data_IF_808175433250
#
_entry.id   IF_808175433250
#
_cell.length_a   1.000
_cell.length_b   1.000
_cell.length_c   1.000
_cell.angle_alpha   90.00
_cell.angle_beta   90.00
_cell.angle_gamma   90.00
#
_symmetry.space_group_name_H-M   'P 1'
#
loop_
_entity.id
_entity.type
_entity.pdbx_description
1 polymer ?
#
# COMPACT_ATOMS: atom_id res chain seq x y z
N UNK A 1 5.91 58.40 -22.74
CA UNK A 1 5.71 57.73 -23.63
C UNK A 1 6.16 56.06 -23.50
N UNK A 2 6.70 55.68 -22.43
CA UNK A 2 7.42 54.31 -21.96
C UNK A 2 5.77 53.57 -21.66
N UNK A 3 5.37 54.09 -20.60
CA UNK A 3 3.83 53.03 -20.56
C UNK A 3 2.94 53.04 -21.13
N UNK A 4 2.79 53.91 -22.53
CA UNK A 4 1.63 53.84 -23.48
C UNK A 4 2.23 52.28 -24.60
N UNK A 5 3.50 52.49 -24.77
CA UNK A 5 4.51 51.46 -25.50
C UNK A 5 4.02 50.16 -24.54
N UNK A 6 4.61 50.02 -23.70
CA UNK A 6 4.52 48.85 -23.11
C UNK A 6 3.02 47.91 -23.13
N UNK A 7 2.09 48.76 -23.16
CA UNK A 7 0.76 48.50 -22.90
C UNK A 7 0.14 48.01 -24.42
N UNK A 8 0.46 49.25 -25.25
CA UNK A 8 0.76 48.26 -27.07
C UNK A 8 1.03 47.18 -27.27
N UNK A 9 2.83 47.16 -26.93
CA UNK A 9 3.42 45.24 -26.87
C UNK A 9 2.60 44.90 -26.17
N UNK A 10 2.35 44.32 -25.37
CA UNK A 10 1.67 44.03 -24.65
C UNK A 10 0.69 43.30 -25.36
N UNK A 11 -0.51 44.75 -25.76
CA UNK A 11 -1.75 43.81 -26.37
C UNK A 11 -1.38 43.31 -27.84
N UNK A 12 -0.65 43.22 -28.44
CA UNK A 12 0.02 43.42 -29.84
C UNK A 12 0.82 41.62 -29.82
N UNK A 13 1.45 41.53 -28.39
CA UNK A 13 1.87 39.96 -28.13
C UNK A 13 0.32 39.13 -28.09
N UNK A 14 -0.66 39.67 -27.22
CA UNK A 14 -1.66 38.74 -27.22
C UNK A 14 -2.41 38.72 -28.13
N UNK A 15 -2.50 39.38 -29.11
CA UNK A 15 -3.95 39.19 -30.26
C UNK A 15 -3.41 37.53 -30.67
N UNK A 16 -2.01 37.14 -31.33
CA UNK A 16 -2.17 36.09 -31.76
C UNK A 16 -2.64 34.78 -31.15
N UNK A 17 -2.48 34.81 -29.53
CA UNK A 17 -3.19 33.96 -28.51
C UNK A 17 -4.31 33.91 -28.83
N UNK A 18 -5.33 35.38 -28.64
CA UNK A 18 -6.35 34.83 -28.64
C UNK A 18 -6.94 34.21 -29.83
N UNK A 19 -6.62 34.76 -31.23
CA UNK A 19 -6.75 33.90 -32.42
C UNK A 19 -6.38 32.39 -32.27
N UNK A 20 -5.51 32.38 -31.95
CA UNK A 20 -5.00 31.03 -31.65
C UNK A 20 -6.19 30.00 -30.97
N UNK A 21 -6.53 30.82 -29.76
CA UNK A 21 -7.53 29.88 -28.98
C UNK A 21 -9.01 30.22 -29.35
N UNK A 22 -9.18 30.81 -30.25
CA UNK A 22 -10.70 30.69 -30.65
C UNK A 22 -10.73 30.27 -32.26
N UNK A 23 -9.74 30.17 -32.96
CA UNK A 23 -9.58 29.01 -34.08
C UNK A 23 -9.99 27.44 -32.72
N UNK A 24 -8.99 27.22 -31.80
CA UNK A 24 -9.24 26.10 -30.68
C UNK A 24 -10.35 25.92 -30.50
N UNK A 25 -10.96 26.83 -29.74
CA UNK A 25 -12.52 27.01 -29.43
C UNK A 25 -13.53 26.90 -30.60
N UNK A 26 -13.29 26.80 -31.92
CA UNK A 26 -14.12 26.66 -32.73
C UNK A 26 -14.12 25.31 -33.09
N UNK A 27 -13.07 24.83 -33.98
CA UNK A 27 -12.46 23.64 -34.36
C UNK A 27 -12.50 22.14 -33.52
N UNK A 28 -12.41 22.42 -32.35
CA UNK A 28 -11.50 21.68 -31.34
C UNK A 28 -12.29 21.33 -30.46
N UNK A 29 -12.52 22.35 -29.39
CA UNK A 29 -13.43 22.06 -28.49
C UNK A 29 -15.03 21.73 -28.21
N UNK A 30 -15.73 22.53 -29.27
CA UNK A 30 -16.91 22.63 -29.72
C UNK A 30 -17.32 23.63 -28.37
N UNK A 31 -17.02 24.11 -27.74
CA UNK A 31 -17.35 24.87 -26.58
C UNK A 31 -18.20 26.16 -26.33
N UNK A 32 -19.57 25.92 -26.97
CA UNK A 32 -20.45 27.47 -27.16
C UNK A 32 -19.86 28.67 -26.48
N UNK A 33 -19.81 27.86 -24.81
CA UNK A 33 -20.11 28.87 -23.78
C UNK A 33 -18.13 29.91 -23.97
N UNK A 34 -17.32 28.70 -23.94
CA UNK A 34 -15.81 29.16 -24.09
C UNK A 34 -16.21 30.45 -25.52
N UNK A 35 -16.45 30.01 -26.96
CA UNK A 35 -16.34 30.44 -27.82
C UNK A 35 -16.93 31.91 -27.73
N UNK A 36 -18.50 32.23 -27.05
CA UNK A 36 -19.25 33.32 -26.93
C UNK A 36 -18.75 33.86 -25.83
N UNK A 37 -18.02 33.61 -24.84
CA UNK A 37 -16.54 34.62 -23.84
C UNK A 37 -15.75 34.95 -24.91
N UNK A 38 -14.94 34.38 -25.94
CA UNK A 38 -14.12 34.47 -26.75
C UNK A 38 -14.10 35.57 -27.56
N UNK A 39 -15.63 36.13 -28.13
CA UNK A 39 -15.68 36.58 -29.17
C UNK A 39 -16.35 37.92 -28.45
N UNK A 40 -17.30 37.64 -27.23
CA UNK A 40 -17.46 39.07 -26.45
C UNK A 40 -16.22 39.82 -26.38
N UNK A 41 -14.83 38.99 -25.73
CA UNK A 41 -13.80 39.51 -25.33
C UNK A 41 -13.27 39.91 -26.50
N UNK A 42 -13.19 39.53 -27.68
CA UNK A 42 -12.69 40.40 -28.85
C UNK A 42 -13.13 42.06 -29.71
N UNK A 43 -14.34 41.22 -29.52
CA UNK A 43 -15.65 42.58 -29.51
C UNK A 43 -15.22 43.46 -28.65
N UNK A 44 -14.96 43.17 -27.59
CA UNK A 44 -14.87 44.28 -26.56
C UNK A 44 -13.54 45.14 -26.41
N UNK A 45 -12.43 44.63 -27.24
CA UNK A 45 -11.15 44.80 -27.24
C UNK A 45 -10.69 45.72 -27.66
N UNK A 46 -11.45 47.44 -27.25
CA UNK A 46 -11.48 48.14 -28.01
C UNK A 46 -9.82 48.74 -27.39
N UNK A 47 -9.14 49.35 -28.08
CA UNK A 47 -7.79 49.91 -27.81
C UNK A 47 -7.91 51.07 -26.21
N UNK A 48 -7.92 50.86 -25.51
CA UNK A 48 -7.84 52.08 -24.27
C UNK A 48 -8.57 51.09 -22.95
N UNK A 49 -9.71 50.54 -22.72
CA UNK A 49 -10.10 49.46 -21.70
C UNK A 49 -8.64 48.61 -21.38
N UNK A 50 -7.75 49.37 -20.16
CA UNK A 50 -7.23 48.48 -19.27
C UNK A 50 -7.81 47.26 -18.73
N UNK A 51 -7.29 45.82 -19.35
CA UNK A 51 -7.40 44.64 -18.13
C UNK A 51 -7.31 43.64 -18.68
N UNK A 52 -7.15 43.24 -19.49
CA UNK A 52 -6.65 41.94 -20.97
C UNK A 52 -5.16 41.59 -20.48
N UNK A 53 -5.16 40.79 -19.44
CA UNK A 53 -3.99 40.35 -19.27
C UNK A 53 -4.03 38.44 -19.31
N UNK A 54 -2.89 37.73 -19.07
CA UNK A 54 -3.35 36.05 -19.18
C UNK A 54 -3.91 35.98 -17.89
N UNK A 55 -4.40 36.60 -16.98
CA UNK A 55 -4.85 36.25 -16.06
C UNK A 55 -6.14 36.29 -16.09
N UNK A 56 -7.07 37.40 -16.78
CA UNK A 56 -8.24 37.12 -17.65
C UNK A 56 -8.96 36.18 -18.16
N UNK A 57 -7.77 35.36 -19.24
CA UNK A 57 -8.59 34.62 -20.17
C UNK A 57 -8.46 32.96 -18.52
N UNK A 58 -7.35 33.26 -17.99
CA UNK A 58 -7.15 31.97 -17.85
C UNK A 58 -8.19 30.85 -17.08
N UNK A 59 -9.33 31.46 -16.28
CA UNK A 59 -10.82 30.97 -15.85
C UNK A 59 -10.83 30.26 -17.05
N UNK A 60 -11.44 30.88 -18.29
CA UNK A 60 -12.01 29.96 -19.47
C UNK A 60 -11.36 28.60 -19.75
N UNK A 61 -10.00 29.15 -19.91
CA UNK A 61 -9.06 28.06 -20.19
C UNK A 61 -8.82 26.98 -19.23
N UNK A 62 -9.24 27.18 -17.96
CA UNK A 62 -9.44 25.97 -17.06
C UNK A 62 -10.82 25.26 -17.13
N UNK A 63 -11.81 26.47 -17.15
CA UNK A 63 -13.34 25.74 -17.48
C UNK A 63 -13.27 24.43 -19.03
N UNK A 64 -12.50 25.33 -19.95
CA UNK A 64 -12.19 23.99 -20.65
C UNK A 64 -11.01 22.73 -20.29
N UNK A 65 -10.09 23.09 -20.26
CA UNK A 65 -9.64 22.04 -19.43
C UNK A 65 -10.12 21.38 -18.23
N UNK A 66 -11.37 21.71 -17.86
CA UNK A 66 -11.82 20.52 -16.99
C UNK A 66 -13.41 19.98 -17.80
N UNK A 67 -13.30 19.94 -18.91
CA UNK A 67 -14.30 19.46 -19.83
C UNK A 67 -13.79 18.89 -20.94
N UNK A 68 -12.15 18.32 -21.04
CA UNK A 68 -11.65 17.42 -22.07
C UNK A 68 -12.60 15.94 -22.03
N UNK A 69 -13.18 15.66 -21.04
CA UNK A 69 -13.86 14.63 -21.37
C UNK A 69 -15.01 14.64 -22.08
N UNK A 70 -15.45 15.66 -22.37
CA UNK A 70 -16.63 15.91 -22.84
C UNK A 70 -16.43 16.54 -24.48
N UNK A 71 -15.37 17.42 -24.75
CA UNK A 71 -14.76 17.76 -25.50
C UNK A 71 -13.71 16.63 -26.81
N UNK A 72 -13.18 16.12 -25.59
CA UNK A 72 -12.34 15.13 -26.13
C UNK A 72 -10.91 15.30 -27.36
N UNK A 73 -10.79 17.02 -27.28
CA UNK A 73 -9.63 17.39 -27.79
C UNK A 73 -8.16 16.71 -28.01
N UNK A 74 -7.37 17.03 -29.06
CA UNK A 74 -6.14 16.05 -29.71
C UNK A 74 -5.62 16.37 -28.43
N UNK A 75 -3.93 15.69 -28.10
CA UNK A 75 -3.35 16.33 -27.24
C UNK A 75 -3.04 17.16 -27.53
N UNK A 76 -1.90 17.41 -28.73
CA UNK A 76 -1.53 18.83 -29.33
C UNK A 76 -2.63 20.30 -28.86
N UNK A 77 -3.73 20.15 -29.38
CA UNK A 77 -4.55 20.74 -28.88
C UNK A 77 -4.21 21.32 -27.06
N UNK A 78 -3.93 20.61 -26.18
CA UNK A 78 -4.44 20.82 -25.08
C UNK A 78 -3.18 21.33 -24.60
N UNK A 79 -2.11 20.65 -24.89
CA UNK A 79 -0.39 21.06 -24.62
C UNK A 79 -0.48 22.66 -25.43
N UNK A 80 -0.85 22.86 -26.59
CA UNK A 80 -0.82 24.88 -26.91
C UNK A 80 -2.33 25.11 -26.26
N UNK A 81 -3.02 24.98 -25.49
CA UNK A 81 -3.51 25.57 -24.39
C UNK A 81 -3.10 25.89 -23.45
N UNK A 82 -2.38 25.08 -22.84
CA UNK A 82 -1.39 24.87 -21.73
C UNK A 82 -0.29 25.65 -22.49
N UNK A 83 0.45 25.67 -22.60
CA UNK A 83 1.50 26.22 -22.88
C UNK A 83 1.16 27.86 -23.37
N UNK A 84 0.25 27.92 -24.17
CA UNK A 84 -0.69 29.56 -24.48
C UNK A 84 -0.65 30.23 -22.81
N UNK A 85 -1.76 29.63 -22.27
CA UNK A 85 -1.89 29.97 -20.74
C UNK A 85 -1.76 29.12 -19.31
N UNK A 86 -0.48 29.24 -19.18
CA UNK A 86 0.01 28.05 -18.12
C UNK A 86 -0.80 28.50 -16.98
N UNK A 87 -0.87 29.91 -16.03
CA UNK A 87 -1.71 30.17 -15.42
C UNK A 87 -3.42 29.47 -15.03
N UNK A 88 -3.97 29.07 -16.07
CA UNK A 88 -4.78 28.38 -16.48
C UNK A 88 -5.34 26.56 -15.36
N UNK A 89 -4.09 26.29 -15.15
CA UNK A 89 -3.64 25.12 -14.15
C UNK A 89 -4.14 25.80 -13.05
N UNK A 90 -4.04 26.69 -12.24
CA UNK A 90 -4.63 27.49 -11.15
C UNK A 90 -5.73 27.56 -10.80
N UNK A 91 -6.72 27.87 -11.66
CA UNK A 91 -7.76 28.19 -11.25
C UNK A 91 -9.18 27.17 -11.37
N UNK A 92 -9.96 27.31 -9.91
CA UNK A 92 -11.02 26.04 -9.95
C UNK A 92 -11.81 26.11 -11.44
N UNK A 93 -12.25 25.46 -11.74
CA UNK A 93 -13.66 25.22 -12.25
C UNK A 93 -14.50 25.43 -11.06
N UNK A 94 -15.82 25.83 -11.45
CA UNK A 94 -17.27 26.08 -11.46
C UNK A 94 -17.24 24.78 -9.98
N UNK A 95 -17.41 24.03 -10.31
CA UNK A 95 -17.09 22.57 -8.92
C UNK A 95 -15.96 23.01 -7.98
N UNK A 96 -15.40 24.08 -7.96
CA UNK A 96 -13.61 24.04 -7.23
C UNK A 96 -12.95 23.13 -7.26
N UNK A 97 -12.65 22.74 -8.37
CA UNK A 97 -11.59 21.73 -8.97
C UNK A 97 -10.56 22.18 -9.88
N UNK A 98 -9.45 22.04 -9.72
CA UNK A 98 -8.33 22.11 -10.84
C UNK A 98 -7.87 21.22 -11.53
N UNK A 99 -7.68 21.63 -12.85
CA UNK A 99 -7.79 20.97 -14.34
C UNK A 99 -7.25 19.71 -13.97
N UNK A 100 -6.30 19.69 -13.05
CA UNK A 100 -5.57 18.26 -12.66
C UNK A 100 -6.28 17.14 -11.70
N UNK A 101 -6.91 18.17 -10.51
CA UNK A 101 -8.02 17.16 -9.75
C UNK A 101 -9.18 16.62 -11.07
N UNK A 102 -9.56 17.21 -12.08
CA UNK A 102 -10.65 16.48 -12.69
C UNK A 102 -10.06 15.92 -13.29
N UNK A 103 -9.13 15.86 -14.26
CA UNK A 103 -7.94 14.60 -14.39
C UNK A 103 -7.85 13.84 -13.97
N UNK A 104 -7.89 14.01 -12.44
CA UNK A 104 -7.69 12.27 -11.53
C UNK A 104 -8.69 12.09 -11.72
N UNK A 105 -10.00 12.55 -11.62
CA UNK A 105 -11.26 11.98 -11.25
C UNK A 105 -12.10 11.48 -12.35
N UNK A 106 -11.44 11.67 -14.01
CA UNK A 106 -12.22 11.42 -14.65
C UNK A 106 -11.56 10.33 -15.79
N UNK A 107 -11.30 8.87 -15.56
CA UNK A 107 -11.11 7.83 -16.48
C UNK A 107 -10.29 7.97 -17.36
N UNK A 108 -11.61 7.74 -18.53
CA UNK A 108 -11.48 7.17 -19.45
C UNK A 108 -11.32 8.63 -20.42
N UNK A 109 -10.97 9.64 -20.26
CA UNK A 109 -10.83 10.95 -20.79
C UNK A 109 -9.62 11.21 -20.91
N UNK A 110 -9.18 11.38 -19.95
CA UNK A 110 -8.16 12.27 -19.09
C UNK A 110 -6.39 11.23 -19.12
N UNK A 111 -6.63 9.90 -19.26
CA UNK A 111 -5.02 9.14 -19.56
C UNK A 111 -4.27 9.87 -20.12
N UNK A 112 -4.32 10.64 -21.37
CA UNK A 112 -3.82 11.17 -22.09
C UNK A 112 -3.33 12.55 -22.08
N UNK A 113 -4.12 13.08 -20.77
CA UNK A 113 -3.72 14.50 -20.78
C UNK A 113 -2.91 14.66 -19.32
N UNK A 114 -2.97 13.53 -17.97
CA UNK A 114 -2.63 13.54 -16.60
C UNK A 114 -0.95 13.96 -16.95
N UNK A 115 -0.51 13.76 -17.52
CA UNK A 115 0.90 13.87 -18.25
C UNK A 115 1.50 15.35 -18.12
N UNK A 116 0.46 16.30 -19.23
CA UNK A 116 0.11 17.08 -19.56
C UNK A 116 0.78 18.28 -18.73
N UNK A 117 -0.08 18.35 -17.48
CA UNK A 117 -0.50 18.69 -16.92
C UNK A 117 0.63 18.89 -15.56
N UNK A 118 1.66 17.82 -15.92
CA UNK A 118 2.66 17.83 -14.54
C UNK A 118 3.86 18.27 -15.36
N UNK A 119 4.19 18.88 -15.84
CA UNK A 119 5.35 19.00 -16.72
C UNK A 119 6.29 20.16 -15.83
N UNK A 120 7.40 20.01 -16.41
CA UNK A 120 8.58 21.27 -15.72
C UNK A 120 8.02 22.43 -16.05
N UNK A 121 8.02 22.75 -17.26
CA UNK A 121 6.66 24.00 -17.75
C UNK A 121 5.52 24.52 -16.88
N UNK A 122 4.67 23.46 -16.09
CA UNK A 122 3.62 23.48 -15.55
C UNK A 122 3.77 23.81 -13.93
N UNK A 123 5.34 23.08 -14.34
CA UNK A 123 5.45 23.61 -12.37
C UNK A 123 6.04 24.82 -12.09
N UNK A 124 5.97 25.27 -11.01
CA UNK A 124 6.03 26.94 -10.61
C UNK A 124 4.57 27.34 -10.78
N UNK A 125 3.52 27.06 -11.68
CA UNK A 125 1.94 27.61 -11.37
C UNK A 125 1.12 26.84 -10.82
N UNK A 126 1.21 25.50 -10.75
CA UNK A 126 0.41 24.63 -10.17
C UNK A 126 0.85 24.76 -8.50
N UNK A 127 2.38 25.44 -8.15
CA UNK A 127 3.27 25.38 -7.50
C UNK A 127 3.12 26.56 -6.52
N UNK A 128 3.09 27.93 -6.88
CA UNK A 128 3.26 29.12 -6.49
C UNK A 128 2.36 29.23 -5.40
N UNK A 129 1.00 28.70 -5.49
CA UNK A 129 0.07 28.08 -4.09
C UNK A 129 0.64 27.35 -3.55
N UNK A 130 0.90 27.33 -2.68
CA UNK A 130 1.53 26.19 -1.49
C UNK A 130 0.85 25.11 -1.73
N UNK A 131 1.33 23.64 -2.42
CA UNK A 131 0.79 22.62 -2.31
C UNK A 131 0.75 22.33 -0.76
N UNK A 132 -0.59 21.72 -0.15
CA UNK A 132 -1.65 21.38 -0.75
C UNK A 132 -2.29 22.56 -1.31
N UNK A 133 -2.98 22.55 -2.02
CA UNK A 133 -3.82 23.81 -2.63
C UNK A 133 -5.12 23.54 -1.26
N UNK A 134 -6.04 24.49 -1.59
CA UNK A 134 -6.97 24.13 -0.29
C UNK A 134 -7.96 23.23 -0.60
N UNK A 135 -8.45 22.49 0.42
CA UNK A 135 -8.96 21.13 -0.05
C UNK A 135 -10.51 22.00 -0.55
N UNK A 136 -10.63 20.83 -1.37
CA UNK A 136 -11.91 21.16 -1.90
C UNK A 136 -13.44 21.42 -1.18
N UNK A 137 -14.05 22.40 -1.09
CA UNK A 137 -14.99 22.63 -0.33
C UNK A 137 -15.97 21.93 -0.10
N UNK A 138 -16.16 20.66 -1.33
CA UNK A 138 -17.52 20.10 -0.39
C UNK A 138 -16.64 18.69 -0.32
N UNK A 139 -15.60 18.00 -0.60
CA UNK A 139 -14.73 16.83 0.12
C UNK A 139 -13.86 16.99 1.03
N UNK A 140 -13.41 17.98 1.59
CA UNK A 140 -12.73 18.24 2.12
C UNK A 140 -11.04 17.81 1.87
N UNK A 141 -10.86 17.15 0.70
CA UNK A 141 -9.65 16.79 -0.14
C UNK A 141 -9.01 17.61 -0.80
N UNK A 142 -7.22 17.44 -0.53
CA UNK A 142 -6.74 18.44 -1.30
C UNK A 142 -5.97 17.63 -2.75
N UNK A 143 -5.56 18.04 -3.56
CA UNK A 143 -4.98 17.31 -5.15
C UNK A 143 -4.44 15.99 -4.74
N UNK A 144 -3.78 15.85 -3.96
CA UNK A 144 -2.87 15.01 -3.30
C UNK A 144 -3.74 13.76 -3.14
N UNK A 145 -5.03 13.50 -2.43
CA UNK A 145 -5.93 12.86 -2.18
C UNK A 145 -6.45 12.76 -3.35
N UNK A 146 -6.68 13.32 -4.29
CA UNK A 146 -7.29 13.15 -5.45
C UNK A 146 -6.81 12.27 -6.29
N UNK A 147 -5.39 12.50 -6.36
CA UNK A 147 -4.41 11.87 -7.43
C UNK A 147 -4.43 10.53 -6.59
N UNK A 148 -4.38 10.19 -5.26
CA UNK A 148 -3.76 8.76 -4.73
C UNK A 148 -5.33 7.86 -4.67
N UNK A 149 -6.16 8.75 -4.40
CA UNK A 149 -7.51 8.17 -3.81
C UNK A 149 -8.42 7.76 -5.28
N UNK A 150 -8.43 8.18 -6.54
CA UNK A 150 -9.58 7.47 -7.79
C UNK A 150 -9.16 6.19 -7.89
N UNK A 151 -10.13 5.30 -6.78
CA UNK A 151 -10.76 4.29 -8.01
C UNK A 151 -11.83 4.28 -9.15
N UNK A 152 -11.58 3.18 -9.67
CA UNK A 152 -12.78 3.00 -10.59
C UNK A 152 -13.69 2.28 -10.33
N UNK A 153 -14.85 1.96 -10.01
CA UNK A 153 -15.81 1.26 -9.74
C UNK A 153 -16.44 0.64 -11.16
N UNK A 154 -15.51 0.23 -12.17
CA UNK A 154 -16.27 -0.76 -13.28
C UNK A 154 -15.42 -1.70 -13.22
N UNK A 155 -15.85 -2.86 -12.39
CA UNK A 155 -15.42 -4.12 -12.56
C UNK A 155 -15.13 -4.95 -14.54
N UNK A 156 -16.06 -3.84 -15.31
CA UNK A 156 -15.96 -4.36 -16.89
C UNK A 156 -14.99 -3.65 -17.54
N UNK A 157 -13.67 -3.36 -17.22
CA UNK A 157 -12.55 -2.16 -17.99
C UNK A 157 -11.28 -2.47 -17.23
N UNK A 158 -10.99 -3.60 -16.74
CA UNK A 158 -9.75 -3.64 -16.23
C UNK A 158 -8.29 -3.37 -17.06
N UNK A 159 -8.43 -3.13 -18.19
CA UNK A 159 -7.11 -3.12 -19.18
C UNK A 159 -7.68 -1.32 -19.03
N UNK A 160 -8.29 -0.05 -18.55
CA UNK A 160 -8.56 0.65 -18.63
C UNK A 160 -7.99 1.35 -17.44
N UNK A 161 -8.85 0.36 -16.33
CA UNK A 161 -8.09 1.07 -14.99
C UNK A 161 -6.76 1.16 -14.85
N UNK A 162 -6.24 -0.16 -14.96
CA UNK A 162 -4.88 -0.20 -14.93
C UNK A 162 -3.72 0.93 -15.83
N UNK A 163 -4.30 1.20 -17.11
CA UNK A 163 -3.50 2.63 -17.79
C UNK A 163 -4.01 3.83 -16.98
N UNK A 164 -5.00 3.58 -16.46
CA UNK A 164 -5.20 5.12 -15.49
C UNK A 164 -4.14 5.49 -14.51
N UNK A 165 -4.24 4.04 -13.05
CA UNK A 165 -3.61 3.99 -12.31
C UNK A 165 -2.02 4.03 -12.64
N UNK A 166 -1.57 3.54 -13.59
CA UNK A 166 -0.32 3.82 -14.35
C UNK A 166 0.45 5.35 -14.53
N UNK A 167 -0.87 5.86 -15.13
CA UNK A 167 -0.57 7.29 -15.62
C UNK A 167 -0.81 8.08 -14.27
N UNK A 168 -1.51 7.89 -13.20
CA UNK A 168 -1.40 8.65 -12.15
C UNK A 168 -0.29 8.63 -11.09
N UNK A 169 0.18 6.97 -11.28
CA UNK A 169 1.87 6.46 -10.68
C UNK A 169 2.86 7.54 -10.88
N UNK A 170 2.57 7.38 -12.51
CA UNK A 170 4.00 8.01 -12.93
C UNK A 170 3.54 9.70 -13.21
N UNK A 171 2.66 10.46 -12.67
CA UNK A 171 2.36 11.62 -12.30
C UNK A 171 3.01 11.89 -10.77
N UNK A 172 2.78 11.25 -9.64
CA UNK A 172 3.02 11.04 -8.29
C UNK A 172 4.71 10.48 -8.47
N UNK A 173 5.22 9.62 -8.94
CA UNK A 173 6.57 9.70 -9.07
C UNK A 173 7.46 10.94 -9.82
N UNK A 174 6.38 11.47 -11.09
CA UNK A 174 7.37 13.09 -11.15
C UNK A 174 7.10 13.86 -10.15
N UNK A 175 6.34 13.96 -9.45
CA UNK A 175 5.86 14.89 -8.44
C UNK A 175 6.93 14.95 -7.58
N UNK A 176 7.23 13.52 -6.71
CA UNK A 176 7.93 13.16 -5.76
C UNK A 176 9.52 13.58 -5.90
N UNK A 177 9.83 13.03 -7.51
CA UNK A 177 10.73 13.83 -8.44
C UNK A 177 11.75 15.18 -8.21
N UNK A 178 10.54 15.80 -8.24
CA UNK A 178 10.64 17.28 -8.15
C UNK A 178 10.42 18.17 -6.81
N UNK A 179 10.35 17.30 -6.05
CA UNK A 179 10.31 17.13 -4.22
C UNK A 179 9.05 18.31 -3.97
N UNK A 180 7.97 18.20 -4.85
CA UNK A 180 6.55 18.53 -5.01
C UNK A 180 5.60 17.20 -3.67
N UNK A 181 6.08 16.37 -3.57
CA UNK A 181 5.70 15.50 -2.76
C UNK A 181 6.36 15.41 -1.33
N UNK A 182 6.58 15.62 -0.50
CA UNK A 182 7.89 15.41 0.52
C UNK A 182 7.22 14.03 1.35
N UNK A 183 8.04 13.25 1.77
CA UNK A 183 7.87 12.48 3.01
C UNK A 183 6.87 12.99 3.86
N UNK A 184 7.19 14.20 4.38
CA UNK A 184 5.76 14.55 5.20
C UNK A 184 4.62 14.54 5.03
N UNK A 185 4.36 14.93 3.63
CA UNK A 185 2.89 15.35 2.54
C UNK A 185 2.28 13.92 2.93
N UNK A 186 2.90 12.97 2.70
CA UNK A 186 2.98 11.55 2.37
C UNK A 186 2.28 10.95 3.84
N UNK A 187 2.84 11.78 5.11
CA UNK A 187 2.11 11.30 6.65
C UNK A 187 0.91 12.23 6.98
N UNK A 188 1.36 13.50 7.03
CA UNK A 188 0.15 14.46 7.15
C UNK A 188 -0.93 14.38 6.48
N UNK A 189 -0.70 13.91 5.33
CA UNK A 189 -2.09 13.80 4.49
C UNK A 189 -2.28 12.25 4.09
N UNK A 190 -1.90 11.28 5.40
CA UNK A 190 -2.41 9.82 5.09
C UNK A 190 -2.47 9.23 4.06
N UNK A 191 -1.33 9.70 2.72
CA UNK A 191 -1.55 9.52 1.50
C UNK A 191 -1.43 8.05 0.76
N UNK A 192 -0.88 7.08 1.83
CA UNK A 192 -0.75 5.76 1.83
C UNK A 192 -1.82 4.46 2.24
N UNK A 193 -2.61 5.17 3.20
CA UNK A 193 -3.97 5.23 3.30
C UNK A 193 -5.37 5.28 2.58
N UNK A 194 -4.96 6.73 1.88
CA UNK A 194 -5.87 7.02 0.66
C UNK A 194 -5.95 6.14 -0.71
N UNK A 195 -4.54 5.50 -0.98
CA UNK A 195 -3.87 4.74 -2.20
C UNK A 195 -3.83 3.30 -1.90
N UNK A 196 -4.14 2.77 -0.50
CA UNK A 196 -4.19 1.36 -0.17
C UNK A 196 -5.25 0.82 -1.25
N UNK A 197 -5.69 0.45 -2.03
CA UNK A 197 -6.57 -0.14 -2.59
C UNK A 197 -5.90 -0.73 -4.35
N UNK A 198 -6.47 -2.21 -4.17
CA UNK A 198 -6.44 -2.62 -6.05
C UNK A 198 -5.98 -2.06 -7.28
N UNK A 199 -7.09 -1.22 -7.34
CA UNK A 199 -7.36 0.05 -8.12
C UNK A 199 -6.27 0.92 -8.23
N UNK A 200 -5.57 1.53 -6.98
CA UNK A 200 -4.91 2.18 -7.04
C UNK A 200 -3.16 1.51 -6.37
N UNK A 201 -3.37 0.68 -6.86
CA UNK A 201 -1.83 -0.26 -6.16
C UNK A 201 -1.09 0.43 -7.03
N UNK A 202 -0.91 0.72 -8.02
CA UNK A 202 0.72 1.64 -8.51
C UNK A 202 0.75 2.82 -8.38
N UNK A 203 0.33 3.35 -7.44
CA UNK A 203 -0.04 4.91 -7.27
C UNK A 203 0.34 4.52 -5.63
N UNK A 204 0.00 3.62 -4.76
CA UNK A 204 0.60 2.98 -3.27
C UNK A 204 1.75 2.19 -3.69
N UNK A 205 1.77 1.59 -4.54
CA UNK A 205 3.68 1.00 -4.90
C UNK A 205 4.97 2.52 -5.22
N UNK A 206 4.42 3.51 -5.71
CA UNK A 206 4.98 4.57 -6.33
C UNK A 206 6.06 5.13 -4.45
N UNK A 207 4.35 5.47 -3.91
CA UNK A 207 4.62 6.46 -2.55
C UNK A 207 5.14 5.72 -1.64
N UNK A 208 4.70 4.05 -1.25
CA UNK A 208 5.49 2.94 -0.79
C UNK A 208 6.85 2.96 -0.52
N UNK A 209 7.51 3.25 -2.05
CA UNK A 209 8.41 3.26 -2.50
C UNK A 209 9.82 4.53 -2.03
N UNK A 210 8.72 5.37 -2.15
CA UNK A 210 9.45 7.00 -1.68
C UNK A 210 9.31 7.02 -0.33
N UNK A 211 8.70 6.66 0.17
CA UNK A 211 8.67 6.69 1.92
C UNK A 211 8.50 5.18 2.62
N UNK A 212 9.56 4.03 2.68
CA UNK A 212 9.14 3.61 2.76
C UNK A 212 8.54 3.21 4.70
N UNK A 213 9.16 4.07 5.20
CA UNK A 213 9.22 4.08 6.78
C UNK A 213 7.89 4.53 7.24
N UNK A 214 7.09 5.35 6.16
CA UNK A 214 5.35 5.58 6.73
C UNK A 214 5.04 4.07 6.66
N UNK A 215 4.97 3.34 5.98
CA UNK A 215 3.94 1.74 5.67
C UNK A 215 4.50 1.53 7.85
N UNK A 216 5.46 1.62 8.82
CA UNK A 216 5.58 1.38 10.04
C UNK A 216 4.85 2.54 10.37
N UNK A 217 5.24 3.89 10.59
CA UNK A 217 4.92 4.77 11.53
C UNK A 217 4.04 5.52 10.97
N UNK A 218 3.02 5.56 9.48
CA UNK A 218 1.71 6.77 9.37
C UNK A 218 0.62 5.45 10.11
N UNK A 219 -0.14 6.89 10.78
CA UNK A 219 -1.54 6.17 11.22
C UNK A 219 -2.53 6.87 11.11
N UNK A 220 -3.99 6.21 10.83
CA UNK A 220 -5.01 6.77 10.82
C UNK A 220 -5.81 6.62 12.07
N UNK A 221 -6.59 7.72 12.57
CA UNK A 221 -7.22 7.47 14.04
C UNK A 221 -6.44 7.25 14.55
N UNK A 222 -4.95 7.76 14.85
CA UNK A 222 -4.10 6.72 15.79
C UNK A 222 -3.60 5.56 15.62
N UNK A 223 -4.26 4.80 14.73
CA UNK A 223 -4.13 3.60 14.31
C UNK A 223 -3.33 3.05 13.37
N UNK A 224 -1.92 2.32 13.63
CA UNK A 224 -1.39 1.50 12.62
C UNK A 224 -2.21 1.37 10.93
N UNK A 225 -1.37 1.65 9.74
CA UNK A 225 -2.24 1.72 8.43
C UNK A 225 -2.79 0.03 8.87
N UNK A 226 -2.30 -0.56 8.84
CA UNK A 226 -2.67 -2.50 9.03
C UNK A 226 -3.85 -2.68 9.86
N UNK A 227 -3.85 -2.31 11.26
CA UNK A 227 -4.82 -2.28 12.23
C UNK A 227 -6.17 -1.54 11.16
N UNK A 228 -5.26 -0.22 11.01
CA UNK A 228 -7.09 0.38 10.48
C UNK A 228 -7.82 -0.28 9.17
N UNK A 229 -7.22 -0.73 8.73
CA UNK A 229 -7.65 -1.50 7.24
C UNK A 229 -8.28 -3.16 7.97
N UNK A 230 -7.61 -3.50 8.78
CA UNK A 230 -8.10 -5.05 9.32
C UNK A 230 -9.63 -4.43 9.95
N UNK A 231 -9.83 -3.28 10.97
CA UNK A 231 -10.78 -3.02 11.34
C UNK A 231 -12.36 -2.60 10.88
N UNK A 232 -11.87 -1.79 9.46
CA UNK A 232 -12.47 -1.25 8.77
C UNK A 232 -13.19 -2.85 7.57
N UNK A 233 -12.85 -3.75 7.88
CA UNK A 233 -13.06 -5.07 7.34
C UNK A 233 -12.58 -4.58 5.66
N UNK A 234 -11.37 -4.12 5.33
CA UNK A 234 -10.84 -3.84 3.90
C UNK A 234 -9.87 -4.90 3.37
N UNK A 235 -10.46 -5.70 3.20
CA UNK A 235 -9.56 -7.06 2.88
C UNK A 235 -8.64 -6.29 1.40
N UNK A 236 -8.91 -5.74 0.79
CA UNK A 236 -8.48 -5.25 -0.13
C UNK A 236 -7.36 -4.48 -0.36
N UNK A 237 -7.64 -3.65 0.81
CA UNK A 237 -6.61 -2.69 1.50
C UNK A 237 -5.57 -3.66 2.12
N UNK A 238 -6.12 -4.38 2.71
CA UNK A 238 -4.97 -5.72 3.50
C UNK A 238 -4.07 -6.27 2.36
N UNK A 239 -4.24 -6.87 2.05
CA UNK A 239 -3.75 -7.48 0.10
C UNK A 239 -2.80 -6.55 -0.44
N UNK A 240 -3.18 -5.72 -0.90
CA UNK A 240 -2.04 -4.72 -0.98
C UNK A 240 -1.11 -3.93 -0.48
N UNK A 241 -1.73 -3.80 0.87
CA UNK A 241 -0.49 -3.43 2.11
C UNK A 241 0.43 -4.57 2.36
N UNK A 242 -0.43 -5.52 2.84
CA UNK A 242 1.17 -6.58 2.79
C UNK A 242 1.97 -7.10 1.77
N UNK A 243 1.39 -7.57 0.57
CA UNK A 243 2.26 -7.45 -0.86
C UNK A 243 3.08 -6.43 -0.66
N UNK A 244 3.33 -5.03 -0.57
CA UNK A 244 4.16 -4.29 -0.44
C UNK A 244 5.10 -4.23 0.70
N UNK A 245 3.98 -4.44 1.89
CA UNK A 245 5.29 -4.21 3.08
C UNK A 245 6.39 -5.64 3.41
N UNK A 246 5.97 -6.79 2.42
CA UNK A 246 6.40 -8.11 2.27
C UNK A 246 7.83 -7.87 1.05
N UNK A 247 7.43 -6.84 -0.13
CA UNK A 247 8.44 -6.89 -0.35
C UNK A 247 9.59 -5.83 -0.42
N UNK A 248 9.04 -4.74 0.67
CA UNK A 248 10.29 -3.48 1.03
C UNK A 248 10.82 -4.02 2.05
N UNK A 249 9.85 -4.94 3.12
CA UNK A 249 10.73 -5.16 4.40
C UNK A 249 10.75 -6.89 4.57
N UNK A 250 11.11 -8.13 4.04
CA UNK A 250 10.89 -9.32 4.07
C UNK A 250 11.24 -9.46 5.40
N UNK A 251 12.76 -9.30 6.05
CA UNK A 251 12.86 -9.38 7.21
C UNK A 251 11.82 -8.71 8.63
N UNK A 252 11.35 -7.79 8.35
CA UNK A 252 10.28 -6.91 9.55
C UNK A 252 9.05 -7.02 8.94
N UNK A 253 8.31 -7.71 8.31
CA UNK A 253 7.02 -8.30 7.70
C UNK A 253 6.31 -8.91 8.63
N UNK A 254 7.17 -9.67 10.07
CA UNK A 254 6.16 -9.92 11.12
C UNK A 254 5.54 -8.38 11.95
N UNK A 255 6.73 -7.56 12.57
CA UNK A 255 6.91 -6.46 12.89
C UNK A 255 5.58 -5.64 12.52
N UNK A 256 5.18 -5.43 10.99
CA UNK A 256 4.08 -5.04 10.84
C UNK A 256 2.68 -5.19 11.46
N UNK A 257 2.58 -6.47 11.58
CA UNK A 257 1.46 -7.02 13.01
C UNK A 257 1.57 -6.55 14.37
N UNK A 258 3.02 -5.81 14.88
CA UNK A 258 2.81 -5.80 16.19
C UNK A 258 2.84 -3.87 16.14
N UNK A 259 2.32 -3.97 17.10
CA UNK A 259 1.57 -2.24 18.09
C UNK A 259 1.39 -2.16 18.74
N UNK A 260 1.72 -1.29 20.11
CA UNK A 260 0.97 -0.50 20.98
C UNK A 260 -0.61 -0.76 20.62
N UNK A 261 -1.50 -1.73 20.99
CA UNK A 261 -2.60 -1.90 20.38
C UNK A 261 -3.70 -1.54 22.01
N UNK A 262 -4.73 -0.94 21.84
CA UNK A 262 -5.41 -0.81 23.38
C UNK A 262 -5.91 -2.70 23.24
N UNK A 263 -6.93 -2.72 24.75
CA UNK A 263 -6.93 -4.36 24.86
C UNK A 263 -7.90 -4.84 23.97
N UNK A 264 -9.11 -3.70 23.18
CA UNK A 264 -9.94 -3.96 22.81
C UNK A 264 -9.51 -3.97 21.58
N UNK A 265 -8.92 -2.90 20.80
CA UNK A 265 -7.96 -3.57 19.75
C UNK A 265 -7.65 -4.90 19.12
N UNK A 266 -7.18 -5.55 20.40
CA UNK A 266 -6.19 -7.10 19.90
C UNK A 266 -7.66 -8.08 20.29
N UNK A 267 -8.96 -7.45 20.90
CA UNK A 267 -10.14 -8.93 20.50
C UNK A 267 -10.40 -8.62 19.77
N UNK A 268 -10.58 -7.30 18.70
CA UNK A 268 -10.75 -7.12 17.48
C UNK A 268 -10.29 -7.92 16.65
N UNK A 269 -9.05 -7.72 16.54
CA UNK A 269 -7.86 -8.53 15.51
C UNK A 269 -8.20 -9.72 15.74
N UNK A 270 -7.76 -10.56 16.90
CA UNK A 270 -7.97 -11.86 17.39
C UNK A 270 -9.40 -12.03 15.89
N UNK A 271 -10.47 -11.72 16.42
CA UNK A 271 -11.70 -12.19 16.25
C UNK A 271 -11.63 -11.90 14.41
N UNK A 272 -11.08 -11.11 13.75
CA UNK A 272 -10.65 -10.91 11.84
C UNK A 272 -9.77 -12.00 11.97
N UNK A 273 -8.57 -12.45 12.17
CA UNK A 273 -7.93 -13.20 12.39
C UNK A 273 -8.04 -14.26 12.25
N UNK A 274 -9.30 -14.66 12.79
CA UNK A 274 -10.27 -16.44 12.84
C UNK A 274 -10.80 -15.97 12.17
N UNK A 275 -11.30 -14.89 10.92
CA UNK A 275 -12.21 -14.75 10.02
C UNK A 275 -11.77 -15.53 8.60
N UNK A 276 -12.34 -16.09 7.83
CA UNK A 276 -12.21 -16.73 6.60
C UNK A 276 -11.69 -15.89 6.09
N UNK A 277 -12.09 -14.79 5.41
CA UNK A 277 -11.51 -13.53 4.34
C UNK A 277 -10.50 -13.39 4.81
N UNK A 278 -10.26 -13.07 5.75
CA UNK A 278 -8.48 -12.42 6.39
C UNK A 278 -7.67 -13.58 5.86
N UNK A 279 -7.94 -15.17 6.19
CA UNK A 279 -7.55 -16.01 5.76
C UNK A 279 -6.89 -15.99 4.29
N UNK A 280 -8.00 -16.21 3.90
CA UNK A 280 -8.02 -16.05 2.21
C UNK A 280 -6.85 -15.15 1.42
N UNK A 281 -7.01 -13.70 2.25
CA UNK A 281 -6.23 -12.62 1.94
C UNK A 281 -4.81 -13.26 1.89
N UNK A 282 -4.31 -13.45 2.98
CA UNK A 282 -3.00 -13.81 3.61
C UNK A 282 -2.96 -14.96 2.47
N UNK A 283 -3.68 -15.94 2.37
CA UNK A 283 -2.92 -17.10 1.50
C UNK A 283 -2.40 -16.49 -0.51
N UNK A 284 -3.23 -15.28 -0.62
CA UNK A 284 -2.61 -14.69 -1.74
C UNK A 284 -1.59 -14.13 -1.59
N UNK A 285 -1.63 -13.43 -0.44
CA UNK A 285 -0.25 -12.71 -0.44
C UNK A 285 1.26 -13.67 0.08
N UNK A 286 0.88 -14.26 0.67
CA UNK A 286 1.71 -15.45 1.09
C UNK A 286 2.39 -16.29 0.29
N UNK A 287 1.84 -16.98 -0.52
CA UNK A 287 2.00 -18.06 -1.64
C UNK A 287 3.35 -17.31 -2.27
N UNK A 288 3.16 -15.92 -2.58
CA UNK A 288 4.92 -15.70 -3.37
C UNK A 288 6.29 -15.60 -2.11
N UNK A 289 5.36 -15.11 -1.21
CA UNK A 289 6.52 -14.97 0.35
C UNK A 289 7.03 -16.06 1.42
N UNK A 290 8.31 -16.10 1.71
CA UNK A 290 9.15 -17.11 2.45
C UNK A 290 8.64 -16.72 4.23
N UNK A 291 8.85 -18.40 4.59
CA UNK A 291 8.62 -18.42 6.09
C UNK A 291 9.00 -17.90 7.13
N UNK A 292 9.67 -17.02 7.26
CA UNK A 292 10.04 -16.59 8.46
C UNK A 292 9.06 -15.34 9.11
N UNK A 293 8.23 -14.71 8.04
CA UNK A 293 7.19 -14.07 8.58
C UNK A 293 6.56 -14.83 9.58
N UNK A 294 6.17 -16.01 8.98
CA UNK A 294 5.24 -16.91 9.98
C UNK A 294 5.71 -17.26 11.02
N UNK A 295 6.89 -17.64 11.30
CA UNK A 295 7.99 -18.17 12.36
C UNK A 295 8.08 -16.42 13.46
N UNK A 296 8.35 -15.42 12.93
CA UNK A 296 7.91 -14.15 13.60
C UNK A 296 6.41 -14.09 14.56
N UNK A 297 5.38 -14.05 13.29
CA UNK A 297 3.81 -14.48 13.70
C UNK A 297 3.89 -15.53 15.33
N UNK A 298 4.81 -16.13 15.10
CA UNK A 298 5.34 -17.50 16.17
C UNK A 298 5.65 -17.40 17.34
N UNK A 299 6.22 -16.43 17.38
CA UNK A 299 7.28 -15.88 18.41
C UNK A 299 6.94 -15.61 19.62
N UNK A 300 5.85 -14.85 19.20
CA UNK A 300 5.22 -13.79 20.38
C UNK A 300 4.14 -14.48 21.21
N UNK A 301 4.08 -14.81 22.69
CA UNK A 301 3.71 -15.38 23.39
C UNK A 301 1.91 -15.57 23.62
N UNK A 302 1.13 -15.04 22.58
CA UNK A 302 -0.37 -14.74 22.27
C UNK A 302 -0.76 -14.99 21.38
N UNK A 303 0.10 -15.25 20.09
CA UNK A 303 -0.21 -15.69 18.76
C UNK A 303 -0.39 -16.86 18.70
N UNK A 304 -0.11 -18.00 19.16
CA UNK A 304 -0.08 -19.64 19.52
C UNK A 304 -1.27 -19.90 18.72
N UNK A 305 -2.72 -19.55 18.64
CA UNK A 305 -3.61 -19.59 17.88
C UNK A 305 -4.13 -20.10 16.69
N UNK A 306 -3.00 -18.46 15.94
CA UNK A 306 -3.23 -18.16 14.67
C UNK A 306 -2.17 -19.08 14.27
N UNK A 307 -1.33 -19.67 15.03
CA UNK A 307 -0.63 -21.08 14.49
C UNK A 307 -1.55 -22.01 13.84
N UNK A 308 -2.47 -22.33 14.77
CA UNK A 308 -3.46 -23.35 14.99
C UNK A 308 -4.33 -23.16 13.07
N UNK A 309 -4.70 -21.79 13.13
CA UNK A 309 -5.38 -21.37 11.73
C UNK A 309 -4.34 -21.56 10.67
N UNK A 310 -3.67 -21.09 10.72
CA UNK A 310 -2.10 -21.22 9.10
C UNK A 310 -1.63 -22.35 9.04
N UNK A 311 -2.00 -23.59 9.68
CA UNK A 311 -1.50 -24.73 9.37
C UNK A 311 -2.48 -25.10 9.25
N UNK A 312 -3.82 -24.89 9.62
CA UNK A 312 -5.29 -25.71 8.66
C UNK A 312 -5.13 -24.99 7.22
N UNK A 313 -4.81 -23.78 7.28
CA UNK A 313 -6.03 -23.39 5.70
C UNK A 313 -4.18 -23.24 5.00
N UNK A 314 -2.94 -23.23 4.80
CA UNK A 314 -1.96 -22.88 4.47
C UNK A 314 -0.84 -23.92 3.96
N UNK A 315 -1.57 -25.15 3.84
CA UNK A 315 -0.89 -26.80 3.91
C UNK A 315 0.96 -26.59 3.11
N UNK A 316 0.90 -26.05 2.23
CA UNK A 316 2.36 -25.26 1.72
C UNK A 316 3.35 -25.13 3.03
N UNK A 317 2.89 -24.12 4.16
CA UNK A 317 3.73 -23.92 4.74
C UNK A 317 4.10 -24.94 5.95
N UNK A 318 3.91 -26.29 5.79
CA UNK A 318 3.79 -27.55 6.38
C UNK A 318 5.37 -28.02 5.46
N UNK A 319 5.85 -27.70 4.74
CA UNK A 319 7.04 -27.94 4.11
C UNK A 319 8.39 -26.92 4.10
N UNK A 320 8.04 -25.87 4.68
CA UNK A 320 8.77 -24.84 4.97
C UNK A 320 9.42 -24.39 6.61
N UNK A 321 10.87 -24.91 5.95
CA UNK A 321 11.55 -24.89 7.55
C UNK A 321 12.13 -23.66 7.93
N UNK A 322 12.37 -22.98 9.32
CA UNK A 322 12.53 -21.43 10.05
C UNK A 322 13.94 -21.62 9.93
N UNK A 323 14.71 -20.46 10.33
CA UNK A 323 15.77 -20.04 10.58
C UNK A 323 16.72 -21.68 11.19
N UNK A 324 16.08 -21.76 12.22
CA UNK A 324 16.93 -22.97 12.70
C UNK A 324 16.50 -24.61 12.55
N UNK A 325 15.77 -24.45 10.86
CA UNK A 325 15.82 -25.64 10.26
C UNK A 325 14.44 -26.49 11.01
N UNK A 326 13.41 -25.74 11.65
CA UNK A 326 12.57 -26.26 12.10
C UNK A 326 11.49 -26.01 11.01
N UNK A 327 10.73 -27.47 10.91
CA UNK A 327 9.72 -27.32 10.16
C UNK A 327 8.75 -26.50 10.98
N UNK A 328 7.00 -26.15 10.26
CA UNK A 328 6.12 -25.59 11.00
C UNK A 328 5.87 -26.02 12.28
N UNK A 329 5.68 -27.65 12.10
CA UNK A 329 5.10 -28.20 13.78
C UNK A 329 6.11 -28.16 14.69
N UNK A 330 7.43 -28.14 14.49
CA UNK A 330 8.47 -28.25 15.38
C UNK A 330 8.90 -26.74 16.11
N UNK A 331 8.72 -25.76 14.91
CA UNK A 331 8.43 -24.35 16.07
C UNK A 331 7.43 -24.46 16.86
N UNK A 332 6.29 -24.89 15.92
CA UNK A 332 5.09 -24.48 16.91
C UNK A 332 4.73 -25.57 18.27
N UNK A 333 5.46 -26.47 18.32
CA UNK A 333 5.69 -27.23 19.45
C UNK A 333 6.71 -26.57 20.61
N UNK A 334 7.70 -26.15 19.79
CA UNK A 334 9.08 -25.59 20.71
C UNK A 334 8.69 -24.15 21.43
N UNK A 335 7.06 -23.43 20.59
CA UNK A 335 6.72 -22.60 20.91
C UNK A 335 6.05 -22.49 22.53
N UNK A 336 4.89 -23.69 22.00
CA UNK A 336 3.94 -24.02 23.16
C UNK A 336 4.80 -24.29 24.95
N UNK A 337 5.53 -25.01 24.48
CA UNK A 337 6.49 -25.73 25.51
C UNK A 337 7.23 -24.20 26.44
N UNK A 338 7.62 -23.21 25.21
CA UNK A 338 8.36 -21.84 25.63
C UNK A 338 6.88 -20.84 26.41
N UNK A 339 5.74 -21.01 26.10
CA UNK A 339 4.68 -20.19 26.56
C UNK A 339 3.78 -21.01 27.82
N UNK A 340 4.57 -21.76 28.07
CA UNK A 340 3.32 -22.75 28.99
C UNK A 340 2.12 -23.09 29.41
N UNK A 341 1.49 -22.54 27.76
CA UNK A 341 0.28 -22.90 27.61
C UNK A 341 -0.02 -24.38 27.71
N UNK A 342 -0.95 -25.05 28.41
CA UNK A 342 -1.90 -25.86 28.50
C UNK A 342 -2.19 -26.25 26.86
N UNK A 343 -1.58 -27.01 25.95
CA UNK A 343 -1.89 -27.01 24.66
C UNK A 343 -3.40 -27.20 24.42
N UNK A 344 -4.08 -26.51 23.74
CA UNK A 344 -5.72 -27.49 23.70
C UNK A 344 -5.79 -28.62 23.05
N UNK A 345 -6.98 -29.21 23.50
CA UNK A 345 -7.42 -30.80 22.90
C UNK A 345 -7.03 -30.72 21.38
N UNK A 346 -6.71 -30.01 20.59
CA UNK A 346 -6.49 -29.56 19.51
C UNK A 346 -5.31 -30.04 18.85
N UNK A 347 -4.35 -29.99 19.83
CA UNK A 347 -2.62 -30.68 19.30
C UNK A 347 -2.67 -31.97 19.63
N UNK A 348 -3.23 -32.75 20.50
CA UNK A 348 -3.40 -33.69 20.43
C UNK A 348 -4.01 -34.74 18.97
N UNK A 349 -5.21 -33.91 18.63
CA UNK A 349 -5.49 -34.70 17.29
C UNK A 349 -4.78 -34.02 15.85
N UNK A 350 -3.54 -33.31 15.90
CA UNK A 350 -3.14 -32.92 15.08
C UNK A 350 -1.70 -34.08 15.00
N UNK A 351 -1.05 -34.57 16.29
CA UNK A 351 0.22 -35.31 16.27
C UNK A 351 -0.34 -36.91 15.67
N UNK A 352 -1.64 -37.28 15.82
CA UNK A 352 -2.08 -37.99 14.90
C UNK A 352 -2.37 -37.69 13.14
N UNK A 353 -2.45 -36.72 12.96
CA UNK A 353 -2.10 -36.34 11.50
C UNK A 353 -0.63 -36.03 10.75
N UNK A 354 0.36 -36.48 11.44
CA UNK A 354 1.78 -36.46 11.34
C UNK A 354 1.88 -38.03 10.47
N UNK A 355 2.95 -37.52 9.53
CA UNK A 355 3.63 -39.17 8.75
C UNK A 355 4.33 -39.60 9.69
N UNK A 356 4.53 -41.01 9.71
CA UNK A 356 5.91 -41.04 10.15
C UNK A 356 6.86 -40.94 10.36
N UNK A 357 7.29 -40.69 9.37
CA UNK A 357 8.91 -39.66 8.71
C UNK A 357 8.74 -38.22 10.00
N UNK A 358 7.65 -37.68 9.57
CA UNK A 358 7.78 -36.22 10.23
C UNK A 358 7.58 -36.53 11.95
N UNK A 359 7.20 -37.84 12.67
CA UNK A 359 7.35 -37.95 14.04
C UNK A 359 8.44 -38.59 14.29
N UNK A 360 9.30 -38.51 13.30
CA UNK A 360 10.56 -39.47 13.92
C UNK A 360 11.77 -38.27 13.12
N UNK A 361 11.28 -37.22 12.84
CA UNK A 361 12.33 -36.13 12.64
C UNK A 361 12.28 -35.08 13.93
N UNK A 362 13.75 -35.28 14.58
CA UNK A 362 13.95 -34.45 15.81
C UNK A 362 13.82 -32.60 15.33
N UNK A 363 13.55 -32.12 16.29
CA UNK A 363 13.37 -30.73 16.32
C UNK A 363 14.83 -30.38 16.46
N UNK A 364 15.91 -29.55 15.40
CA UNK A 364 17.33 -29.51 15.20
C UNK A 364 17.50 -28.63 16.75
N UNK A 365 16.84 -27.69 17.41
CA UNK A 365 17.56 -27.07 18.34
C UNK A 365 17.01 -28.12 19.74
N UNK A 366 16.45 -28.11 19.93
CA UNK A 366 16.04 -28.82 21.32
C UNK A 366 16.19 -30.45 21.17
N UNK A 367 16.34 -31.08 20.21
CA UNK A 367 16.70 -32.21 19.88
C UNK A 367 15.30 -33.34 20.32
N UNK A 368 14.40 -32.99 20.26
CA UNK A 368 13.27 -33.57 20.68
C UNK A 368 12.14 -34.35 19.91
N UNK A 369 11.75 -35.00 19.91
CA UNK A 369 10.70 -35.66 19.08
C UNK A 369 9.51 -34.86 19.16
N UNK A 370 8.47 -34.48 18.07
CA UNK A 370 7.33 -34.20 18.27
C UNK A 370 5.92 -34.11 19.62
N UNK A 371 5.94 -35.84 19.66
CA UNK A 371 5.31 -36.22 21.01
C UNK A 371 6.46 -36.05 22.27
N UNK A 372 7.54 -35.80 22.45
CA UNK A 372 8.15 -35.80 23.34
C UNK A 372 8.31 -34.22 23.67
N UNK A 373 8.28 -33.30 22.90
CA UNK A 373 7.68 -31.93 23.08
C UNK A 373 7.09 -31.36 23.67
N UNK A 374 5.59 -32.74 22.98
CA UNK A 374 4.26 -32.51 23.60
C UNK A 374 3.99 -32.86 25.06
N UNK A 375 4.55 -33.99 25.04
CA UNK A 375 5.30 -34.84 26.23
C UNK A 375 5.20 -34.15 27.68
N UNK A 376 6.78 -33.38 27.49
CA UNK A 376 7.04 -32.09 28.39
C UNK A 376 6.42 -30.95 28.50
N UNK A 377 5.59 -30.69 28.43
CA UNK A 377 5.04 -29.35 28.63
C UNK A 377 3.32 -29.89 28.78
N UNK A 378 2.86 -31.38 28.58
CA UNK A 378 1.38 -31.35 29.51
C UNK A 378 1.50 -31.95 30.40
N UNK A 379 2.65 -32.49 30.33
CA UNK A 379 3.02 -33.93 31.28
C UNK A 379 1.82 -35.18 31.86
N UNK A 380 1.18 -35.40 30.82
CA UNK A 380 -0.14 -36.15 29.94
C UNK A 380 0.57 -37.28 29.45
N UNK A 381 0.98 -38.85 30.67
CA UNK A 381 2.14 -39.88 29.92
C UNK A 381 0.85 -40.42 29.64
N UNK A 382 -0.78 -40.36 29.47
CA UNK A 382 -1.28 -41.30 28.31
C UNK A 382 -1.82 -41.16 27.10
N UNK A 383 -1.77 -39.88 27.06
CA UNK A 383 -1.37 -39.21 25.85
C UNK A 383 0.05 -39.63 25.11
N UNK A 384 0.95 -39.82 25.26
CA UNK A 384 2.08 -39.74 25.03
C UNK A 384 1.70 -41.62 25.34
N UNK A 385 1.19 -42.24 25.61
CA UNK A 385 0.94 -43.68 25.70
C UNK A 385 0.04 -43.94 24.15
N UNK A 386 -0.81 -43.16 23.87
CA UNK A 386 -1.68 -43.79 22.98
C UNK A 386 -0.72 -43.37 21.40
N UNK A 387 -0.32 -41.95 21.73
CA UNK A 387 0.37 -41.73 20.44
C UNK A 387 1.59 -42.46 19.85
N UNK A 388 2.16 -43.19 20.71
CA UNK A 388 3.04 -44.43 20.79
C UNK A 388 2.15 -45.65 20.18
N UNK A 389 1.16 -46.08 20.71
CA UNK A 389 0.54 -46.76 20.24
C UNK A 389 0.06 -46.95 18.94
N UNK A 390 -0.72 -45.61 18.19
CA UNK A 390 -0.45 -45.81 16.72
C UNK A 390 0.38 -45.38 15.75
N UNK A 391 1.96 -45.18 16.57
CA UNK A 391 3.46 -45.41 15.89
C UNK A 391 4.49 -45.89 16.35
N UNK A 392 4.43 -47.19 16.45
CA UNK A 392 4.94 -48.32 17.03
C UNK A 392 6.74 -47.93 16.61
N UNK A 393 6.56 -47.74 15.04
CA UNK A 393 8.35 -47.77 14.12
C UNK A 393 8.83 -46.65 14.49
N UNK A 394 8.17 -45.42 15.22
CA UNK A 394 9.01 -44.08 15.83
C UNK A 394 9.87 -44.61 16.65
N UNK A 395 9.00 -45.43 17.76
CA UNK A 395 9.67 -45.59 19.20
C UNK A 395 10.39 -46.68 18.92
N UNK A 396 10.49 -47.67 17.96
CA UNK A 396 11.47 -48.36 18.19
C UNK A 396 13.09 -47.88 17.40
N UNK A 397 12.59 -46.58 16.44
CA UNK A 397 13.95 -46.05 16.12
C UNK A 397 14.41 -44.89 16.84
N UNK A 398 13.54 -44.61 17.78
CA UNK A 398 14.14 -43.83 18.80
C UNK A 398 14.75 -44.08 19.73
N UNK A 399 14.49 -45.39 20.08
CA UNK A 399 15.39 -46.38 21.03
C UNK A 399 16.69 -47.09 20.49
N UNK A 400 16.33 -47.04 19.00
CA UNK A 400 17.70 -47.54 18.54
C UNK A 400 18.74 -46.21 18.71
N UNK A 401 18.31 -45.21 18.42
CA UNK A 401 18.90 -43.94 18.21
C UNK A 401 19.80 -43.25 19.42
N UNK A 402 19.07 -43.56 20.62
CA UNK A 402 19.56 -43.34 22.50
C UNK A 402 20.36 -44.59 22.49
N UNK A 403 20.13 -45.92 21.84
CA UNK A 403 20.87 -47.32 22.07
C UNK A 403 22.49 -46.97 21.55
N UNK A 404 22.19 -46.12 20.48
CA UNK A 404 23.35 -46.03 19.46
C UNK A 404 24.75 -44.93 20.18
N UNK A 405 24.21 -43.84 20.19
CA UNK A 405 24.92 -42.58 21.59
C UNK A 405 25.22 -43.02 22.49
N UNK A 406 26.64 -43.70 22.60
CA UNK A 406 27.22 -44.11 23.15
C UNK A 406 27.66 -42.50 24.09
N UNK A 407 27.35 -42.04 25.15
CA UNK A 407 27.65 -41.03 26.10
C UNK A 407 29.32 -40.51 25.72
N UNK A 408 29.73 -39.23 25.01
CA UNK A 408 31.13 -39.14 25.74
C UNK A 408 31.04 -38.58 26.98
N UNK A 409 32.09 -39.35 27.54
CA UNK A 409 32.08 -39.17 29.05
C UNK A 409 31.66 -37.17 29.00
N UNK A 410 31.18 -36.72 30.12
CA UNK A 410 31.33 -35.29 30.14
C UNK A 410 32.54 -35.25 31.28
N UNK A 411 33.75 -34.33 30.87
CA UNK A 411 35.15 -34.58 31.78
C UNK A 411 34.28 -33.08 32.40
N UNK A 412 33.79 -33.51 33.54
CA UNK A 412 33.93 -32.67 34.93
C UNK A 412 35.40 -32.11 34.85
N UNK A 413 36.06 -30.74 34.14
CA UNK A 413 36.61 -29.93 34.70
C UNK A 413 36.51 -29.30 36.02
N UNK A 414 37.20 -30.37 37.16
CA UNK A 414 37.25 -29.58 38.59
C UNK A 414 38.54 -28.39 38.32
N UNK A 415 38.07 -27.17 38.41
CA UNK A 415 39.03 -25.85 38.28
C UNK A 415 38.84 -26.58 40.37
N UNK A 416 40.47 -26.76 40.60
CA UNK A 416 41.01 -26.84 41.45
C UNK A 416 41.95 -24.99 41.22
N UNK A 417 41.26 -24.14 41.76
CA UNK A 417 42.48 -23.02 42.16
C UNK A 417 42.92 -23.23 43.81
N UNK A 418 43.93 -23.75 43.36
CA UNK A 418 44.78 -23.62 44.86
C UNK A 418 45.30 -21.93 45.13
N UNK A 419 45.35 -21.02 46.05
CA UNK A 419 45.37 -20.32 46.72
C UNK A 419 46.67 -20.51 48.03
N UNK A 420 47.69 -19.79 47.64
CA UNK A 420 49.11 -20.02 48.79
C UNK A 420 48.47 -18.59 49.94
#
# INVERSE_FOLDING_TARGET
>A
MSCLQHKIEKVESFIPKLKALIDIAENHLHDPTLLGNLEFHMDNCVPGITGMDEKSFAPFVASALTRLSVSRPSVEVVEKLIDMFPSSLTFLSENGLLPLQHAAMNIASYIKYVHLFVRPSCSGYLYSSHVPAPPNVFTGQNILHHLVSTGYDCDDYEPIAMRFDESLANAIDHFCKQGFITKEDIENYKLLAHSCNKKCMRRFKCLARWHKEALKTSRVEDKPLLLYFLLEENFDSVEVFLQMSFQLFPDESGLLFFGDYSDQDHVHIYQILLGFSFYYTLAKVIRPISVPLLHQICKRSDVGRMLFVFGYHLPFLRRRLDKDGRCYYQAFFAYCQMARNRPSDSLVIRIDNLSSEKLETKDPVTGLLPFMAVAANNGSVGLIYELLLKHPTALVNCIKSSAGQKEKPMTLKRKRDDSN
#
